data_IF_129016569168
#
_entry.id   IF_129016569168
#
_cell.length_a   1.000
_cell.length_b   1.000
_cell.length_c   1.000
_cell.angle_alpha   90.00
_cell.angle_beta   90.00
_cell.angle_gamma   90.00
#
_symmetry.space_group_name_H-M   'P 1'
#
loop_
_entity.id
_entity.type
_entity.pdbx_description
1 polymer ?
#
# COMPACT_ATOMS: atom_id res chain seq x y z
N UNK A 1 12.88 14.41 -10.41
CA UNK A 1 11.54 15.43 -10.04
C UNK A 1 10.49 15.18 -9.63
N UNK A 2 9.46 14.44 -10.75
CA UNK A 2 8.58 13.95 -10.75
C UNK A 2 8.22 13.10 -8.94
N UNK A 3 9.01 12.15 -8.48
CA UNK A 3 8.70 11.61 -7.43
C UNK A 3 8.92 12.14 -6.15
N UNK A 4 9.85 13.10 -6.57
CA UNK A 4 10.09 13.92 -5.01
C UNK A 4 8.91 14.95 -4.73
N UNK A 5 8.37 15.51 -6.16
CA UNK A 5 7.15 16.27 -5.79
C UNK A 5 5.79 15.42 -5.58
N UNK A 6 5.79 14.42 -5.61
CA UNK A 6 4.65 13.12 -5.57
C UNK A 6 4.47 13.18 -3.88
N UNK A 7 5.93 12.49 -3.60
CA UNK A 7 5.93 12.50 -1.92
C UNK A 7 5.97 13.51 -1.13
N UNK A 8 6.07 14.66 -1.26
CA UNK A 8 6.06 16.15 -0.89
C UNK A 8 4.32 16.48 -0.78
N UNK A 9 3.91 16.19 -1.96
CA UNK A 9 2.18 16.49 -2.06
C UNK A 9 1.43 15.75 -0.86
N UNK A 10 1.93 14.22 -0.86
CA UNK A 10 0.82 13.34 -0.60
C UNK A 10 1.73 13.34 1.13
N UNK A 11 3.15 14.06 1.43
CA UNK A 11 3.77 14.46 3.02
C UNK A 11 2.31 15.58 3.66
N UNK A 12 2.06 16.53 2.68
CA UNK A 12 1.17 17.90 3.08
C UNK A 12 0.29 17.26 3.27
N UNK A 13 -0.11 16.45 2.38
CA UNK A 13 -1.74 16.33 2.60
C UNK A 13 -1.73 15.32 3.47
N UNK A 14 -0.89 14.62 4.40
CA UNK A 14 -1.35 13.68 5.39
C UNK A 14 -0.74 14.47 6.70
N UNK A 15 -0.41 15.74 6.78
CA UNK A 15 0.31 16.19 7.88
C UNK A 15 -1.42 17.19 7.84
N UNK A 16 -1.74 17.68 6.98
CA UNK A 16 -2.87 19.16 6.65
C UNK A 16 -4.33 18.42 6.95
N UNK A 17 -4.45 17.27 6.09
CA UNK A 17 -6.00 16.57 5.78
C UNK A 17 -5.80 16.09 7.46
N UNK A 18 -5.95 15.61 8.30
CA UNK A 18 -6.64 15.06 9.56
C UNK A 18 -7.19 16.19 10.24
N UNK A 19 -6.24 17.70 10.67
CA UNK A 19 -7.23 18.79 11.32
C UNK A 19 -8.05 19.52 10.34
N UNK A 20 -8.24 19.28 9.44
CA UNK A 20 -9.37 19.89 8.34
C UNK A 20 -10.61 19.05 8.43
N UNK A 21 -10.41 17.55 8.35
CA UNK A 21 -11.18 16.83 8.64
C UNK A 21 -12.05 17.07 9.59
N UNK A 22 -11.37 16.60 10.67
CA UNK A 22 -11.94 16.67 12.12
C UNK A 22 -12.33 17.85 12.19
N UNK A 23 -12.11 18.94 12.07
CA UNK A 23 -13.12 20.47 11.94
C UNK A 23 -14.18 20.50 11.32
N UNK A 24 -14.02 19.59 10.15
CA UNK A 24 -15.10 19.49 9.39
C UNK A 24 -16.43 18.83 9.48
N UNK A 25 -16.20 17.89 10.83
CA UNK A 25 -17.33 16.51 11.32
C UNK A 25 -17.47 16.03 10.28
N UNK A 26 -17.09 15.68 8.79
CA UNK A 26 -18.05 14.89 7.69
C UNK A 26 -16.79 13.73 8.01
N UNK A 27 -17.75 12.32 8.13
CA UNK A 27 -17.08 10.83 8.40
C UNK A 27 -17.15 10.42 6.81
N UNK A 28 -17.95 11.15 6.19
CA UNK A 28 -17.42 11.04 4.67
C UNK A 28 -16.13 11.46 4.25
N UNK A 29 -15.80 12.44 4.08
CA UNK A 29 -14.56 13.53 3.93
C UNK A 29 -13.45 12.78 4.61
N UNK A 30 -13.47 12.59 5.82
CA UNK A 30 -12.75 11.29 6.73
C UNK A 30 -12.37 10.34 5.68
N UNK A 31 -13.89 9.24 5.48
CA UNK A 31 -13.48 8.15 5.13
C UNK A 31 -12.37 8.36 3.63
N UNK A 32 -13.00 9.16 2.85
CA UNK A 32 -12.52 9.52 1.51
C UNK A 32 -10.76 9.56 1.73
N UNK A 33 -10.78 10.19 2.63
CA UNK A 33 -8.67 10.78 2.73
C UNK A 33 -8.22 9.52 3.53
N UNK A 34 -8.87 8.47 4.34
CA UNK A 34 -8.13 7.35 4.55
C UNK A 34 -7.93 6.69 3.73
N UNK A 35 -9.30 6.48 2.72
CA UNK A 35 -8.89 5.54 1.41
C UNK A 35 -8.20 6.08 0.44
N UNK A 36 -7.43 7.08 0.36
CA UNK A 36 -6.25 7.86 -0.23
C UNK A 36 -4.94 8.09 0.39
N UNK A 37 -5.02 7.53 1.54
CA UNK A 37 -3.57 7.32 2.65
C UNK A 37 -3.56 5.90 2.36
N UNK A 38 -4.29 5.00 1.64
CA UNK A 38 -4.18 3.63 1.89
C UNK A 38 -4.31 3.20 0.44
N UNK A 39 -4.33 4.18 -0.57
CA UNK A 39 -3.69 4.23 -1.84
C UNK A 39 -2.22 4.41 -1.95
N UNK A 40 -1.58 5.29 -1.34
CA UNK A 40 -0.53 6.08 -1.42
C UNK A 40 0.41 4.48 -0.93
N UNK A 41 0.22 4.06 0.23
CA UNK A 41 1.15 2.45 0.46
C UNK A 41 0.82 2.03 -0.59
N UNK A 42 -0.19 1.34 -1.04
CA UNK A 42 -0.41 0.33 -2.27
C UNK A 42 0.41 0.45 -3.23
N UNK A 43 0.45 1.96 -3.77
CA UNK A 43 1.54 2.63 -4.62
C UNK A 43 3.07 2.41 -4.37
N UNK A 44 3.51 2.67 -3.40
CA UNK A 44 4.91 2.26 -2.54
C UNK A 44 5.02 0.98 -2.47
N UNK A 45 4.26 -0.04 -2.40
CA UNK A 45 4.20 -1.33 -2.74
C UNK A 45 4.24 -1.66 -4.26
N UNK A 46 3.62 -1.01 -4.74
CA UNK A 46 4.01 -1.24 -6.49
C UNK A 46 5.18 -0.60 -6.72
N UNK A 47 5.94 0.40 -6.61
CA UNK A 47 7.12 0.91 -6.55
C UNK A 47 8.13 0.21 -6.15
N UNK A 48 7.81 -0.05 -5.12
CA UNK A 48 9.10 -0.74 -4.11
C UNK A 48 8.81 -2.44 -4.78
N UNK A 49 8.11 -3.41 -5.76
CA UNK A 49 7.80 -4.51 -5.96
C UNK A 49 8.53 -4.45 -7.56
N UNK A 50 7.61 -3.62 -8.45
CA UNK A 50 7.60 -3.80 -9.59
C UNK A 50 8.43 -2.89 -10.54
N UNK A 51 8.93 -1.93 -9.69
CA UNK A 51 9.93 -0.97 -10.27
C UNK A 51 11.28 -1.68 -11.04
N UNK A 52 12.34 -1.34 -12.13
CA UNK A 52 13.32 -2.43 -12.42
C UNK A 52 14.89 -2.07 -11.49
N UNK A 53 14.75 -1.19 -10.49
CA UNK A 53 15.32 -0.71 -9.75
C UNK A 53 16.55 -1.84 -8.83
N UNK A 54 17.48 -1.82 -8.62
CA UNK A 54 18.28 -2.62 -7.24
C UNK A 54 17.19 -2.42 -6.32
N UNK A 55 16.65 -4.06 -5.71
CA UNK A 55 16.04 -3.85 -4.18
C UNK A 55 17.31 -3.35 -3.12
N UNK A 56 17.85 -3.98 -2.73
CA UNK A 56 18.61 -3.26 -1.88
C UNK A 56 18.82 -1.82 -1.75
N UNK A 57 18.63 -0.71 -2.49
CA UNK A 57 18.58 0.64 -2.61
C UNK A 57 17.20 0.87 -2.42
N UNK A 58 16.48 0.01 -3.10
CA UNK A 58 14.56 0.13 -3.10
C UNK A 58 13.96 0.14 -2.07
N UNK A 59 13.86 -0.64 -1.65
CA UNK A 59 13.48 -1.18 0.04
C UNK A 59 13.39 -0.23 1.06
N UNK A 60 14.85 0.63 1.36
CA UNK A 60 15.15 0.83 2.62
C UNK A 60 14.23 2.47 2.16
N UNK A 61 14.40 2.88 0.80
CA UNK A 61 13.87 4.31 0.39
C UNK A 61 12.39 4.64 0.31
N UNK A 62 11.86 3.17 0.25
CA UNK A 62 10.29 2.95 0.16
C UNK A 62 9.70 2.86 1.40
N UNK A 63 10.72 2.00 2.27
CA UNK A 63 10.08 1.64 3.81
C UNK A 63 9.76 2.98 4.44
N UNK A 64 11.40 4.17 4.46
CA UNK A 64 11.66 5.49 4.58
C UNK A 64 9.93 6.56 4.19
N UNK A 65 10.04 6.50 3.08
CA UNK A 65 9.00 7.28 2.47
C UNK A 65 7.54 6.77 2.96
N UNK A 66 7.36 5.39 3.54
CA UNK A 66 6.17 4.67 4.36
C UNK A 66 5.86 4.91 5.60
N UNK A 67 7.27 5.43 6.54
CA UNK A 67 7.45 5.70 7.60
C UNK A 67 7.43 7.10 7.48
N UNK A 68 7.89 8.23 7.02
CA UNK A 68 7.43 9.45 6.47
C UNK A 68 5.85 9.66 6.37
N UNK A 69 5.21 8.97 5.21
CA UNK A 69 4.03 9.22 5.24
C UNK A 69 3.23 9.13 6.60
N UNK A 70 3.05 8.06 7.15
CA UNK A 70 2.80 7.73 8.87
C UNK A 70 3.37 8.46 9.52
N UNK A 71 4.71 9.26 9.85
CA UNK A 71 4.50 10.08 10.58
C UNK A 71 3.57 11.58 10.13
N UNK A 72 3.54 11.68 8.75
CA UNK A 72 2.82 13.14 8.72
C UNK A 72 1.50 12.94 9.16
N UNK A 73 1.15 11.84 8.82
CA UNK A 73 -0.79 11.53 9.22
C UNK A 73 -0.36 11.26 10.87
N UNK A 74 0.35 10.85 11.45
CA UNK A 74 0.11 10.77 12.87
C UNK A 74 0.13 12.40 13.70
N UNK A 75 1.13 12.91 13.44
CA UNK A 75 1.63 14.59 13.38
C UNK A 75 -0.15 15.25 13.21
N UNK A 76 -0.40 15.58 12.07
CA UNK A 76 -1.87 15.88 11.40
C UNK A 76 -2.47 15.00 12.47
N UNK A 77 -3.02 14.09 13.12
CA UNK A 77 -3.60 14.02 13.91
C UNK A 77 -3.76 13.82 15.38
N UNK A 78 -2.69 14.13 15.41
CA UNK A 78 -2.04 15.04 17.22
C UNK A 78 -2.39 16.13 16.94
N UNK A 79 -2.30 16.86 15.97
CA UNK A 79 -2.33 18.22 15.74
C UNK A 79 -4.38 18.52 15.71
N UNK A 80 -4.87 17.64 15.24
CA UNK A 80 -6.83 17.68 15.16
C UNK A 80 -7.04 17.36 16.53
N UNK A 81 -6.20 16.42 17.44
CA UNK A 81 -6.98 15.66 18.64
C UNK A 81 -5.83 16.06 19.72
N UNK A 82 -6.26 16.76 20.90
CA UNK A 82 -5.63 17.39 22.32
C UNK A 82 -5.34 15.41 22.92
N UNK A 83 -5.73 14.76 22.38
CA UNK A 83 -5.43 13.67 23.09
C UNK A 83 -4.85 12.62 21.90
N UNK A 84 -3.72 12.65 21.10
CA UNK A 84 -3.06 12.67 20.27
C UNK A 84 -3.28 10.72 20.74
N UNK A 85 -2.45 9.86 19.57
CA UNK A 85 -2.25 8.57 19.86
C UNK A 85 -1.26 8.82 21.10
N UNK A 86 -1.25 7.55 21.97
CA UNK A 86 -0.01 7.39 22.93
C UNK A 86 1.30 7.10 22.72
N UNK A 87 2.34 7.77 22.40
CA UNK A 87 3.88 7.78 21.85
C UNK A 87 4.19 6.04 22.33
N UNK A 88 3.81 5.59 22.93
CA UNK A 88 4.11 3.46 23.03
C UNK A 88 3.11 3.40 21.76
N UNK A 89 2.25 3.51 21.43
CA UNK A 89 1.77 2.61 20.82
C UNK A 89 2.26 3.12 19.22
N UNK A 90 2.26 4.25 19.40
CA UNK A 90 3.03 4.91 17.26
C UNK A 90 4.41 3.98 17.38
N UNK A 91 5.26 4.24 18.57
CA UNK A 91 6.51 3.36 18.90
C UNK A 91 6.47 1.99 18.34
N UNK A 92 5.56 0.95 18.79
CA UNK A 92 5.14 0.09 18.49
C UNK A 92 4.98 -0.35 16.82
N UNK A 93 3.93 0.64 15.91
CA UNK A 93 3.22 0.51 14.73
C UNK A 93 4.78 1.01 14.36
N UNK A 94 5.59 1.65 14.74
CA UNK A 94 7.67 1.93 13.89
C UNK A 94 8.09 0.38 13.41
N UNK A 95 7.82 -0.02 14.88
CA UNK A 95 8.45 -1.52 15.18
C UNK A 95 7.77 -2.37 14.08
N UNK A 96 6.57 -2.39 13.84
CA UNK A 96 6.37 -3.32 12.98
C UNK A 96 5.80 -3.11 11.63
N UNK A 97 5.93 -1.75 11.30
CA UNK A 97 6.01 -1.36 9.82
C UNK A 97 6.78 -2.02 8.93
N UNK A 98 8.17 -2.52 9.33
CA UNK A 98 8.76 -3.08 8.27
C UNK A 98 7.62 -4.07 7.69
N UNK A 99 7.60 -5.18 8.59
CA UNK A 99 7.10 -6.16 8.78
C UNK A 99 5.75 -6.56 7.32
N UNK A 100 4.62 -5.69 8.25
CA UNK A 100 3.45 -4.82 7.79
C UNK A 100 3.43 -4.55 6.24
N UNK A 101 4.73 -3.67 5.73
CA UNK A 101 5.18 -3.39 4.42
C UNK A 101 5.18 -4.55 3.71
N UNK A 102 6.11 -5.49 4.28
CA UNK A 102 6.72 -6.48 3.55
C UNK A 102 5.33 -7.87 2.98
N UNK A 103 4.61 -7.64 3.94
CA UNK A 103 3.07 -8.51 3.94
C UNK A 103 2.03 -7.98 3.04
N UNK A 104 2.18 -6.41 2.81
CA UNK A 104 1.25 -5.74 1.86
C UNK A 104 2.07 -5.73 0.31
N UNK A 105 3.63 -5.97 0.24
CA UNK A 105 4.11 -6.17 -0.65
C UNK A 105 4.19 -7.51 -1.29
N UNK A 106 3.75 -8.96 -0.67
CA UNK A 106 4.18 -10.37 -0.45
C UNK A 106 3.05 -10.78 -2.28
N UNK A 107 1.59 -9.75 -2.25
CA UNK A 107 1.37 -10.40 -3.20
C UNK A 107 1.86 -10.02 -5.05
N UNK A 108 2.75 -8.88 -4.82
CA UNK A 108 3.79 -8.14 -5.77
C UNK A 108 4.03 -8.90 -6.08
N UNK A 109 5.23 -9.34 -5.27
CA UNK A 109 6.00 -10.42 -5.43
C UNK A 109 6.05 -11.44 -6.13
N UNK A 110 5.11 -12.17 -5.87
CA UNK A 110 3.79 -13.55 -6.23
C UNK A 110 4.15 -13.36 -8.03
N UNK A 111 3.75 -11.76 -8.13
CA UNK A 111 3.17 -11.53 -9.31
C UNK A 111 4.72 -11.00 -10.53
N UNK A 112 5.51 -10.82 -9.72
CA UNK A 112 6.88 -10.48 -10.14
C UNK A 112 7.87 -11.91 -10.38
N UNK A 113 8.02 -12.70 -8.86
CA UNK A 113 8.70 -13.73 -9.56
C UNK A 113 7.75 -14.91 -10.02
N UNK A 114 6.80 -14.96 -10.10
CA UNK A 114 6.29 -16.06 -10.49
C UNK A 114 5.61 -15.92 -12.26
N UNK A 115 4.62 -14.63 -12.48
CA UNK A 115 4.73 -14.12 -13.60
C UNK A 115 5.63 -13.05 -14.73
N UNK A 116 7.28 -12.57 -13.86
CA UNK A 116 8.04 -12.02 -14.44
C UNK A 116 7.43 -10.79 -14.36
N UNK A 117 6.25 -10.05 -14.19
CA UNK A 117 5.85 -9.33 -14.33
C UNK A 117 6.60 -7.54 -13.50
N UNK A 118 6.98 -6.74 -14.47
CA UNK A 118 7.28 -5.20 -14.20
C UNK A 118 7.11 -4.29 -14.72
N UNK A 119 7.03 -3.23 -14.11
CA UNK A 119 6.99 -1.43 -14.84
C UNK A 119 8.14 -1.34 -15.74
N UNK A 120 8.41 -1.08 -17.31
CA UNK A 120 8.75 -0.77 -18.08
C UNK A 120 8.62 0.18 -19.11
N UNK A 121 9.59 0.84 -19.51
CA UNK A 121 8.70 1.57 -20.46
C UNK A 121 8.80 1.27 -22.12
N UNK A 122 7.89 1.51 -22.41
CA UNK A 122 6.58 0.63 -24.18
C UNK A 122 8.00 0.77 -25.11
N UNK A 123 8.83 2.11 -25.17
CA UNK A 123 9.85 1.87 -26.11
C UNK A 123 11.53 1.95 -25.57
N UNK A 124 11.61 0.58 -26.13
CA UNK A 124 13.00 0.13 -25.64
C UNK A 124 14.06 0.69 -26.57
N UNK A 125 14.17 1.47 -27.56
CA UNK A 125 14.94 1.35 -28.68
C UNK A 125 15.71 2.82 -28.16
N UNK A 126 15.48 3.25 -26.55
CA UNK A 126 16.50 4.32 -26.07
C UNK A 126 17.06 3.87 -25.06
N UNK A 127 16.71 2.76 -24.70
CA UNK A 127 17.12 1.87 -23.71
C UNK A 127 17.70 0.58 -23.88
N UNK A 128 18.93 0.76 -24.40
CA UNK A 128 20.26 -0.20 -25.20
C UNK A 128 21.09 -0.45 -23.45
N UNK A 129 20.98 0.01 -22.67
CA UNK A 129 22.11 -0.70 -21.45
C UNK A 129 21.33 -1.96 -21.40
N UNK A 130 22.32 -3.27 -21.94
CA UNK A 130 22.58 -4.40 -21.53
C UNK A 130 22.38 -5.04 -20.42
N UNK A 131 22.06 -3.50 -19.25
CA UNK A 131 22.18 -4.12 -17.59
C UNK A 131 21.27 -5.10 -17.19
N UNK A 132 21.21 -6.40 -17.41
CA UNK A 132 21.57 -7.01 -16.24
C UNK A 132 19.95 -8.29 -16.45
N UNK A 133 20.55 -9.01 -17.02
CA UNK A 133 20.11 -10.36 -17.05
C UNK A 133 20.63 -11.07 -15.31
N UNK A 134 20.44 -9.87 -14.14
CA UNK A 134 20.80 -10.51 -12.60
C UNK A 134 19.94 -11.44 -12.78
N UNK A 135 20.74 -12.93 -12.19
CA UNK A 135 19.93 -14.18 -11.14
C UNK A 135 20.43 -13.39 -9.93
N UNK A 136 19.14 -13.88 -9.48
CA UNK A 136 18.88 -13.09 -7.70
C UNK A 136 19.83 -13.65 -7.39
N UNK A 137 21.42 -12.44 -7.30
CA UNK A 137 22.15 -12.51 -6.06
C UNK A 137 21.38 -13.48 -4.89
N UNK A 138 22.50 -13.92 -4.25
CA UNK A 138 22.25 -14.53 -2.50
C UNK A 138 22.12 -13.52 -1.88
N UNK A 139 22.84 -12.11 -1.97
CA UNK A 139 22.91 -11.06 -1.09
C UNK A 139 21.53 -10.15 -1.24
N UNK A 140 20.40 -10.65 -2.51
CA UNK A 140 19.27 -9.91 -2.28
C UNK A 140 18.47 -10.97 -1.12
N UNK A 141 18.96 -12.44 -1.12
CA UNK A 141 17.89 -13.07 -0.19
C UNK A 141 18.56 -12.58 1.56
N UNK A 142 20.11 -12.39 1.55
CA UNK A 142 20.16 -12.02 2.87
C UNK A 142 19.64 -11.26 3.48
N UNK A 143 19.51 -9.88 2.42
CA UNK A 143 19.09 -8.54 3.19
C UNK A 143 17.72 -8.54 3.57
N UNK A 144 16.69 -9.46 2.87
CA UNK A 144 15.76 -9.86 2.81
C UNK A 144 15.35 -10.20 4.35
N UNK A 145 16.12 -11.47 4.23
CA UNK A 145 16.13 -11.89 5.58
C UNK A 145 16.07 -11.31 6.92
N UNK A 146 17.44 -10.86 6.27
CA UNK A 146 18.27 -9.81 7.58
C UNK A 146 17.30 -8.25 8.00
N UNK A 147 16.15 -8.22 7.26
CA UNK A 147 15.25 -6.56 6.97
C UNK A 147 14.32 -7.29 8.24
N UNK A 148 13.87 -8.58 7.84
CA UNK A 148 12.92 -9.95 8.33
C UNK A 148 13.46 -10.01 10.30
N UNK A 149 14.24 -10.28 10.02
CA UNK A 149 15.05 -10.41 11.36
C UNK A 149 15.46 -9.78 12.64
N UNK A 150 15.53 -8.44 11.35
CA UNK A 150 16.07 -6.97 12.77
C UNK A 150 14.63 -6.89 12.82
N UNK A 151 13.37 -6.85 12.01
CA UNK A 151 12.46 -6.28 12.53
C UNK A 151 11.68 -6.92 13.05
N UNK A 152 11.83 -8.23 13.03
CA UNK A 152 11.43 -9.29 14.49
C UNK A 152 12.23 -9.37 15.62
N UNK A 153 13.64 -8.90 15.58
CA UNK A 153 14.02 -8.87 16.42
C UNK A 153 13.81 -7.11 17.65
N UNK A 154 13.66 -6.62 16.53
CA UNK A 154 13.24 -5.69 17.06
C UNK A 154 12.09 -5.57 17.46
N UNK A 155 10.96 -6.34 17.05
CA UNK A 155 9.46 -6.59 17.45
C UNK A 155 9.85 -7.54 18.75
N UNK A 156 10.84 -8.25 18.95
CA UNK A 156 11.09 -8.68 20.21
C UNK A 156 11.71 -7.81 21.06
N UNK A 157 12.22 -6.53 20.87
CA UNK A 157 12.36 -5.84 22.25
C UNK A 157 11.27 -4.73 22.82
N UNK A 158 10.41 -4.53 21.88
CA UNK A 158 8.84 -4.08 22.35
C UNK A 158 8.20 -4.67 23.57
N UNK A 159 8.37 -5.94 23.41
CA UNK A 159 7.86 -7.15 24.14
C UNK A 159 8.24 -6.85 25.25
N UNK A 160 9.14 -6.45 25.85
CA UNK A 160 10.19 -6.98 27.02
C UNK A 160 10.07 -6.26 28.48
N UNK A 161 9.78 -5.12 27.86
CA UNK A 161 9.02 -3.90 29.01
C UNK A 161 7.80 -3.61 29.91
N UNK A 162 6.87 -4.56 29.92
CA UNK A 162 5.70 -4.89 30.34
C UNK A 162 6.09 -6.07 31.57
N UNK A 163 6.99 -5.66 32.46
CA UNK A 163 6.89 -6.35 33.92
C UNK A 163 5.65 -6.27 33.99
N UNK A 164 5.07 -7.50 34.98
CA UNK A 164 3.84 -7.88 35.47
C UNK A 164 2.54 -7.59 34.19
N UNK A 165 2.90 -7.80 32.78
CA UNK A 165 1.52 -8.88 32.37
C UNK A 165 2.49 -9.05 31.44
N UNK A 166 2.76 -10.52 31.82
CA UNK A 166 3.78 -11.47 30.70
C UNK A 166 2.24 -12.55 29.91
N UNK A 167 1.09 -11.55 29.46
CA UNK A 167 0.28 -11.65 28.33
C UNK A 167 1.41 -11.26 27.02
N UNK A 168 1.86 -12.71 26.78
CA UNK A 168 2.52 -13.62 25.27
C UNK A 168 1.60 -12.39 24.40
N UNK A 169 2.87 -11.25 24.00
CA UNK A 169 2.64 -10.46 22.24
C UNK A 169 2.45 -12.10 21.63
N UNK A 170 1.18 -12.62 21.04
CA UNK A 170 0.99 -13.76 20.51
C UNK A 170 0.99 -13.21 19.31
N UNK A 171 2.41 -13.86 18.35
CA UNK A 171 2.83 -13.91 17.06
C UNK A 171 2.06 -14.13 16.64
N UNK A 172 0.81 -14.54 16.71
CA UNK A 172 -0.88 -15.06 16.20
C UNK A 172 -1.30 -13.87 15.55
N UNK A 173 -2.00 -12.89 16.36
CA UNK A 173 -2.39 -11.60 15.82
C UNK A 173 -1.49 -10.85 15.04
N UNK A 174 -0.30 -10.54 14.91
CA UNK A 174 0.50 -10.15 14.31
C UNK A 174 0.76 -10.93 12.69
N UNK A 175 0.72 -12.17 12.83
CA UNK A 175 0.67 -13.00 11.59
C UNK A 175 -0.98 -12.77 10.67
N UNK A 176 -1.73 -12.51 11.98
CA UNK A 176 -3.28 -12.35 11.30
C UNK A 176 -3.12 -10.86 10.40
N UNK A 177 -2.73 -9.71 11.08
CA UNK A 177 -2.60 -8.78 10.40
C UNK A 177 -1.86 -8.35 8.99
N UNK A 178 -0.65 -9.06 9.25
CA UNK A 178 -0.08 -9.65 7.96
C UNK A 178 -1.18 -10.42 6.71
N UNK A 179 -1.39 -11.54 7.34
CA UNK A 179 -2.13 -11.67 6.33
C UNK A 179 -3.28 -11.09 5.80
N UNK A 180 -3.88 -10.63 6.75
CA UNK A 180 -5.05 -9.44 6.23
C UNK A 180 -4.73 -8.36 5.45
N UNK A 181 -3.16 -7.32 5.65
CA UNK A 181 -2.98 -6.52 5.08
C UNK A 181 -2.62 -7.10 3.10
N UNK A 182 -1.89 -8.13 3.38
CA UNK A 182 -1.74 -9.08 1.99
C UNK A 182 -2.81 -9.36 1.37
N UNK A 183 -3.62 -10.08 1.80
CA UNK A 183 -5.04 -10.06 1.41
C UNK A 183 -5.93 -9.09 0.60
N UNK A 184 -5.91 -7.86 1.67
CA UNK A 184 -6.04 -6.26 1.33
C UNK A 184 -5.20 -5.79 0.02
N UNK A 185 -4.44 -5.91 0.47
CA UNK A 185 -3.36 -5.26 -0.96
C UNK A 185 -3.46 -6.40 -2.32
N UNK A 186 -3.44 -7.73 -2.39
CA UNK A 186 -4.02 -8.30 -3.38
C UNK A 186 -5.02 -8.13 -3.55
N UNK A 187 -6.13 -7.87 -3.16
CA UNK A 187 -7.39 -7.72 -3.54
C UNK A 187 -7.57 -6.24 -4.14
N UNK A 188 -6.82 -4.71 -3.40
CA UNK A 188 -7.04 -3.48 -3.85
C UNK A 188 -6.33 -3.24 -4.98
N UNK A 189 -5.20 -3.58 -4.66
CA UNK A 189 -3.76 -3.54 -5.61
C UNK A 189 -4.12 -3.94 -7.31
N UNK A 190 -4.29 -5.28 -7.29
CA UNK A 190 -4.33 -6.16 -8.44
C UNK A 190 -5.15 -5.48 -9.57
N UNK A 191 -5.75 -5.49 -9.02
CA UNK A 191 -7.40 -5.23 -10.27
C UNK A 191 -7.23 -3.48 -10.53
N UNK A 192 -6.41 -2.91 -9.79
CA UNK A 192 -5.90 -1.51 -10.12
C UNK A 192 -4.69 -1.30 -11.03
N UNK A 193 -3.84 -2.22 -10.41
CA UNK A 193 -2.69 -3.05 -11.33
C UNK A 193 -3.33 -3.05 -13.15
N UNK A 194 -4.23 -4.20 -12.91
CA UNK A 194 -4.68 -4.30 -14.35
C UNK A 194 -5.46 -3.32 -15.34
N UNK A 195 -6.28 -2.80 -14.08
CA UNK A 195 -6.93 -1.67 -15.07
C UNK A 195 -6.20 -0.75 -15.43
N UNK A 196 -5.45 -0.29 -14.48
CA UNK A 196 -4.67 1.17 -15.17
C UNK A 196 -3.65 1.02 -16.48
N UNK A 197 -2.77 -0.24 -16.33
CA UNK A 197 -1.40 -1.06 -16.83
C UNK A 197 -1.74 -2.01 -17.47
N UNK A 198 -3.06 -3.01 -18.07
CA UNK A 198 -3.14 -4.05 -18.64
C UNK A 198 -4.43 -3.71 -19.33
N UNK A 199 -5.25 -3.13 -19.06
CA UNK A 199 -7.00 -3.24 -20.09
C UNK A 199 -6.51 -2.23 -20.95
N UNK A 200 -6.80 -2.70 -22.38
CA UNK A 200 -6.80 -2.08 -23.31
C UNK A 200 -7.96 -0.88 -23.66
N UNK A 201 -9.41 -1.28 -23.47
CA UNK A 201 -10.33 -1.08 -23.81
C UNK A 201 -10.99 -0.30 -22.16
N UNK A 202 -10.27 1.74 -22.60
CA UNK A 202 -10.60 2.42 -21.14
C UNK A 202 -12.35 1.95 -20.62
N UNK A 203 -13.48 1.70 -21.18
CA UNK A 203 -14.67 1.55 -21.04
C UNK A 203 -15.23 0.23 -20.10
N UNK A 204 -14.18 -0.65 -20.75
CA UNK A 204 -14.57 -1.72 -19.82
C UNK A 204 -13.85 -1.96 -18.55
N UNK A 205 -12.17 -1.17 -18.24
CA UNK A 205 -11.65 -1.00 -17.02
C UNK A 205 -12.45 -0.24 -16.23
N UNK A 206 -12.76 0.85 -16.58
CA UNK A 206 -13.83 1.86 -15.45
C UNK A 206 -15.06 0.67 -15.34
N UNK A 207 -15.85 -0.08 -15.66
CA UNK A 207 -16.92 -0.74 -15.68
C UNK A 207 -16.45 -1.92 -14.53
N UNK A 208 -15.03 -2.43 -14.85
CA UNK A 208 -15.17 -3.57 -14.39
C UNK A 208 -14.17 -2.88 -12.54
N UNK A 209 -13.73 -1.88 -12.63
CA UNK A 209 -13.36 -1.10 -11.49
C UNK A 209 -14.64 -0.80 -11.00
N UNK A 210 -15.86 -0.17 -11.29
CA UNK A 210 -17.03 0.63 -10.56
C UNK A 210 -17.63 -0.94 -9.90
N UNK A 211 -17.61 -2.02 -10.48
CA UNK A 211 -18.21 -3.20 -10.18
C UNK A 211 -17.27 -3.69 -8.98
N UNK A 212 -16.03 -3.80 -8.98
CA UNK A 212 -15.09 -3.84 -8.05
C UNK A 212 -15.34 -3.16 -6.70
N UNK A 213 -15.24 -2.33 -7.10
CA UNK A 213 -15.47 -1.04 -5.58
C UNK A 213 -16.97 -1.33 -5.01
N UNK A 214 -18.01 -1.52 -5.72
CA UNK A 214 -19.43 -2.38 -5.11
C UNK A 214 -19.33 -3.33 -4.39
N UNK A 215 -18.50 -4.44 -5.42
CA UNK A 215 -18.28 -5.40 -4.81
C UNK A 215 -17.17 -5.53 -3.48
N UNK A 216 -16.58 -4.59 -3.13
CA UNK A 216 -15.37 -4.08 -2.21
C UNK A 216 -16.27 -3.93 -0.74
N UNK A 217 -16.84 -2.85 -1.22
CA UNK A 217 -18.00 -2.35 -0.08
C UNK A 217 -19.09 -2.75 -0.08
N UNK A 218 -19.98 -3.79 -0.61
CA UNK A 218 -21.04 -4.56 -0.35
C UNK A 218 -19.93 -5.30 0.69
N UNK A 219 -18.86 -6.44 0.55
CA UNK A 219 -18.05 -7.19 1.37
C UNK A 219 -17.94 -6.63 2.96
N UNK A 220 -16.99 -5.48 2.42
CA UNK A 220 -16.73 -4.71 3.61
C UNK A 220 -18.00 -5.06 4.84
N UNK A 221 -19.19 -4.28 4.48
CA UNK A 221 -20.16 -4.21 5.01
C UNK A 221 -20.97 -5.26 5.62
N UNK A 222 -20.84 -6.21 4.96
CA UNK A 222 -21.22 -7.56 5.42
C UNK A 222 -20.22 -8.67 6.85
N UNK A 223 -18.93 -8.18 6.52
CA UNK A 223 -18.03 -8.66 7.61
C UNK A 223 -18.05 -7.92 8.88
N UNK A 224 -18.43 -6.21 8.73
CA UNK A 224 -18.91 -5.34 9.66
C UNK A 224 -19.99 -6.07 10.13
N UNK A 225 -21.32 -5.86 9.66
CA UNK A 225 -22.43 -6.34 10.03
C UNK A 225 -22.28 -7.70 10.73
N UNK A 226 -21.52 -9.07 10.27
CA UNK A 226 -21.13 -10.09 11.23
C UNK A 226 -20.21 -9.92 12.58
N UNK A 227 -19.61 -8.69 12.61
CA UNK A 227 -18.82 -8.58 13.64
C UNK A 227 -19.06 -8.02 14.95
N UNK A 228 -20.08 -7.18 14.28
CA UNK A 228 -21.09 -6.51 14.83
C UNK A 228 -22.10 -6.93 15.68
N UNK A 229 -23.09 -7.79 15.54
CA UNK A 229 -24.10 -9.25 15.53
C UNK A 229 -24.92 -8.15 15.76
N UNK A 230 -24.90 -7.08 14.26
CA UNK A 230 -26.15 -5.98 14.26
C UNK A 230 -26.16 -5.62 13.03
N UNK A 231 -27.29 -4.82 12.59
CA UNK A 231 -27.05 -3.55 11.40
C UNK A 231 -26.15 -2.69 11.31
N UNK A 232 -25.61 -2.41 10.42
CA UNK A 232 -24.25 -1.79 10.24
C UNK A 232 -25.19 -0.50 10.36
N UNK A 233 -24.92 0.70 10.97
CA UNK A 233 -25.18 1.98 10.99
C UNK A 233 -25.33 2.63 9.22
N UNK A 234 -26.82 3.79 9.54
CA UNK A 234 -27.06 4.19 8.11
C UNK A 234 -25.95 4.63 7.28
N UNK A 235 -25.07 5.35 7.70
CA UNK A 235 -24.13 5.86 7.31
C UNK A 235 -22.56 5.14 6.43
N UNK A 236 -22.94 4.08 7.21
CA UNK A 236 -21.86 2.76 7.22
C UNK A 236 -21.53 2.73 5.50
N UNK A 237 -22.59 2.73 5.04
CA UNK A 237 -22.73 2.50 3.31
C UNK A 237 -21.95 3.66 2.35
N UNK A 238 -22.14 4.48 3.33
CA UNK A 238 -21.38 5.90 2.65
C UNK A 238 -19.87 6.11 3.01
N UNK A 239 -19.93 5.64 4.32
CA UNK A 239 -18.24 5.39 4.86
C UNK A 239 -17.17 4.55 3.79
N UNK A 240 -17.82 3.51 3.65
CA UNK A 240 -17.09 2.42 3.53
C UNK A 240 -16.82 2.86 1.91
N UNK A 241 -18.05 3.17 1.12
CA UNK A 241 -17.89 3.28 -0.54
C UNK A 241 -17.01 4.51 -0.94
N UNK A 242 -16.91 5.45 0.10
CA UNK A 242 -16.22 7.24 0.14
C UNK A 242 -14.55 6.39 0.78
N UNK A 243 -14.30 5.38 1.22
CA UNK A 243 -13.10 4.84 1.23
C UNK A 243 -12.58 4.22 0.30
N UNK A 244 -13.65 2.93 -0.65
CA UNK A 244 -12.98 2.89 -1.31
C UNK A 244 -12.51 3.25 -2.52
N UNK A 245 -13.57 4.39 -3.15
CA UNK A 245 -13.67 5.53 -4.07
C UNK A 245 -12.52 6.36 -4.07
N UNK A 246 -11.90 6.68 -2.76
CA UNK A 246 -10.42 7.54 -2.77
C UNK A 246 -9.74 6.13 -2.81
N UNK A 247 -9.42 5.13 -2.76
CA UNK A 247 -8.61 4.10 -2.37
C UNK A 247 -7.96 3.82 -3.88
N UNK A 248 -9.22 3.41 -5.03
CA UNK A 248 -9.14 3.15 -6.38
C UNK A 248 -8.80 4.40 -7.00
N UNK A 249 -9.73 5.36 -6.67
CA UNK A 249 -9.22 6.60 -7.28
C UNK A 249 -7.93 6.89 -7.62
N UNK A 250 -7.48 7.51 -6.24
CA UNK A 250 -5.86 7.57 -6.60
C UNK A 250 -4.87 6.62 -7.20
N UNK A 251 -5.27 5.08 -7.15
CA UNK A 251 -4.18 4.69 -7.67
C UNK A 251 -4.69 4.44 -9.13
N UNK A 252 -5.86 4.50 -9.25
CA UNK A 252 -6.04 4.53 -11.27
C UNK A 252 -5.71 5.67 -11.47
N UNK A 253 -5.72 6.94 -11.37
CA UNK A 253 -5.40 8.55 -11.29
C UNK A 253 -3.66 8.57 -12.04
N UNK A 254 -2.77 7.56 -10.68
CA UNK A 254 -1.42 7.46 -10.97
C UNK A 254 -1.04 6.40 -11.66
N UNK A 255 -1.38 5.39 -11.91
CA UNK A 255 -1.08 4.06 -12.68
C UNK A 255 -1.29 5.01 -14.23
N UNK A 256 -2.73 5.43 -14.58
CA UNK A 256 -3.03 6.23 -15.66
C UNK A 256 -2.03 7.37 -16.07
N UNK A 257 -1.25 7.84 -15.12
CA UNK A 257 -0.57 8.97 -15.37
C UNK A 257 0.81 8.24 -16.20
N UNK A 258 1.10 6.92 -15.10
CA UNK A 258 2.29 6.47 -15.59
C UNK A 258 2.21 5.78 -16.47
N UNK A 259 1.34 5.35 -17.19
CA UNK A 259 1.06 4.44 -18.22
C UNK A 259 0.57 5.61 -19.51
N UNK A 260 0.28 7.35 -19.26
CA UNK A 260 0.43 8.21 -20.04
C UNK A 260 1.81 8.45 -20.53
N UNK A 261 2.56 8.46 -19.32
CA UNK A 261 4.47 8.31 -19.49
C UNK A 261 5.00 7.38 -20.46
N UNK A 262 4.13 6.27 -21.19
CA UNK A 262 4.67 5.49 -21.40
C UNK A 262 5.40 4.54 -21.33
N UNK A 263 4.98 4.04 -20.11
CA UNK A 263 5.11 3.06 -18.67
C UNK A 263 3.99 1.96 -18.94
N UNK A 264 4.63 0.47 -19.38
CA UNK A 264 3.74 -0.28 -19.51
C UNK A 264 4.33 -1.63 -18.13
N UNK A 265 3.25 -2.56 -18.07
CA UNK A 265 3.49 -3.65 -17.27
C UNK A 265 3.66 -5.21 -18.21
N UNK A 266 5.63 -5.22 -18.04
CA UNK A 266 5.43 -6.22 -19.04
C UNK A 266 5.67 -7.82 -18.02
N UNK A 267 5.21 -8.53 -18.40
CA UNK A 267 5.94 -10.01 -18.21
C UNK A 267 6.72 -10.99 -19.14
N UNK A 268 7.96 -11.63 -18.38
CA UNK A 268 8.72 -12.31 -19.09
C UNK A 268 8.55 -13.19 -20.38
N UNK A 269 7.41 -13.60 -20.73
CA UNK A 269 7.24 -14.80 -21.84
C UNK A 269 5.98 -14.06 -22.80
N UNK A 270 5.82 -12.85 -22.92
CA UNK A 270 4.89 -12.54 -24.04
C UNK A 270 5.83 -11.36 -24.74
N UNK A 271 5.85 -12.13 -26.27
CA UNK A 271 6.46 -11.67 -27.28
C UNK A 271 5.61 -9.89 -27.72
N UNK A 272 6.64 -9.13 -27.73
CA UNK A 272 6.02 -7.83 -28.32
C UNK A 272 4.93 -7.57 -29.31
N UNK A 273 3.78 -8.03 -29.42
CA UNK A 273 2.62 -7.63 -30.07
C UNK A 273 2.59 -6.56 -30.52
N UNK A 274 3.04 -5.79 -31.87
CA UNK A 274 2.77 -4.37 -32.41
C UNK A 274 1.21 -4.29 -32.26
N UNK A 275 0.89 -2.79 -31.72
CA UNK A 275 -0.16 -2.77 -31.73
C UNK A 275 -0.08 -1.16 -32.33
#
# INVERSE_FOLDING_TARGET
MAVATFVAAFAVADLIGPPILVASRSEFALALFLGTFAAQIGLLAIWAVLRPQRWVVRLPVTLAYAALFYTMLIMGMTVAEPFGPEWPEVARTYLFLPLVFLAVQSPLWILRIGGGYRIVRADPEKDLSPTGSRQFHLQHLFVATGVVAVSLGLASLGVSEEGDLAGTVTWGPLLLVCLACAGWSAFSTLPCLWAGLVARHKRTSTVVMAVYVLGMTAAALAIASASARGSPPGDAVGVFLLFHVGLVGVMLGVLHAIRHWGYVLRGSGRPVRKG
#
